data_IF_442931982957
#
_entry.id   IF_442931982957
#
_cell.length_a   1.000
_cell.length_b   1.000
_cell.length_c   1.000
_cell.angle_alpha   90.00
_cell.angle_beta   90.00
_cell.angle_gamma   90.00
#
_symmetry.space_group_name_H-M   'P 1'
#
loop_
_entity.id
_entity.type
_entity.pdbx_description
1 polymer ?
#
# COMPACT_ATOMS: atom_id res chain seq x y z
N UNK A 1 -5.03 -23.34 -6.74
CA UNK A 1 -3.74 -22.87 -6.29
C UNK A 1 -4.12 -21.82 -5.25
N UNK A 2 -3.53 -21.56 -4.08
CA UNK A 2 -3.95 -20.35 -3.08
C UNK A 2 -3.44 -19.37 -3.75
N UNK A 3 -3.44 -17.76 -3.73
CA UNK A 3 -2.84 -16.69 -4.38
C UNK A 3 -1.76 -16.32 -3.38
N UNK A 4 -0.89 -15.95 -4.17
CA UNK A 4 0.52 -15.81 -3.53
C UNK A 4 0.20 -13.94 -3.13
N UNK A 5 0.96 -13.68 -2.36
CA UNK A 5 0.64 -12.10 -2.01
C UNK A 5 1.98 -11.30 -1.53
N UNK A 6 2.47 -10.46 -2.37
CA UNK A 6 3.82 -9.22 -1.92
C UNK A 6 2.47 -8.31 -1.07
N UNK A 7 3.52 -7.89 -0.14
CA UNK A 7 3.16 -7.16 0.82
C UNK A 7 4.15 -5.81 0.93
N UNK A 8 3.69 -4.71 0.35
CA UNK A 8 4.75 -3.20 -0.38
C UNK A 8 4.50 -2.65 0.74
N UNK A 9 5.60 -2.26 2.17
CA UNK A 9 5.14 -1.34 2.97
C UNK A 9 6.87 -1.12 3.74
N UNK A 10 6.79 -0.43 4.89
CA UNK A 10 7.88 0.43 5.43
C UNK A 10 8.88 -0.90 5.78
N UNK A 11 10.18 -0.69 6.25
CA UNK A 11 11.08 -1.44 6.92
C UNK A 11 10.86 -1.98 8.62
N UNK A 12 10.92 -3.33 8.48
CA UNK A 12 10.83 -3.85 9.50
C UNK A 12 11.10 -2.90 10.92
N UNK A 13 12.44 -1.96 10.83
CA UNK A 13 13.36 -2.09 11.45
C UNK A 13 12.62 -0.15 11.39
N UNK A 14 11.44 0.44 10.92
CA UNK A 14 10.88 1.55 10.87
C UNK A 14 9.86 1.73 11.64
N UNK A 15 9.73 2.87 12.95
CA UNK A 15 9.00 3.04 14.14
C UNK A 15 7.02 3.19 12.99
N UNK A 16 6.39 2.68 13.50
CA UNK A 16 5.07 4.00 13.02
C UNK A 16 4.05 2.25 12.91
N UNK A 17 2.84 2.85 12.86
CA UNK A 17 1.91 2.10 12.90
C UNK A 17 1.62 0.86 12.22
N UNK A 18 2.07 1.30 10.74
CA UNK A 18 1.94 0.64 9.49
C UNK A 18 2.85 -0.73 9.57
N UNK A 19 4.21 -0.62 10.50
CA UNK A 19 5.07 -1.19 10.56
C UNK A 19 4.49 -2.30 11.76
N UNK A 20 3.91 -1.93 13.01
CA UNK A 20 3.10 -2.51 13.82
C UNK A 20 2.00 -3.79 13.42
N UNK A 21 1.38 -2.93 12.29
CA UNK A 21 0.01 -3.57 11.58
C UNK A 21 0.73 -4.96 10.42
N UNK A 22 2.01 -4.74 9.94
CA UNK A 22 1.84 -6.00 9.16
C UNK A 22 3.46 -6.43 9.83
N UNK A 23 4.06 -6.79 11.26
CA UNK A 23 4.35 -7.57 11.54
C UNK A 23 3.61 -8.38 12.35
N UNK A 24 2.27 -7.69 13.21
CA UNK A 24 0.99 -8.46 13.21
C UNK A 24 0.67 -9.48 12.55
N UNK A 25 0.34 -9.46 10.97
CA UNK A 25 0.37 -9.66 10.24
C UNK A 25 0.88 -11.30 9.59
N UNK A 26 2.37 -10.81 9.61
CA UNK A 26 3.54 -11.32 9.51
C UNK A 26 3.49 -12.73 10.47
N UNK A 27 3.06 -12.58 11.77
CA UNK A 27 3.16 -13.96 12.57
C UNK A 27 2.09 -14.42 12.59
N UNK A 28 1.06 -13.85 11.66
CA UNK A 28 -0.49 -14.97 11.79
C UNK A 28 -0.64 -16.29 10.87
N UNK A 29 -1.40 -16.92 10.45
CA UNK A 29 -1.79 -17.51 9.88
C UNK A 29 -1.71 -17.67 8.37
N UNK A 30 -2.38 -16.64 8.24
CA UNK A 30 -2.68 -16.22 6.97
C UNK A 30 -1.52 -15.74 6.25
N UNK A 31 -0.37 -15.26 6.65
CA UNK A 31 0.74 -14.86 5.99
C UNK A 31 1.51 -16.17 5.81
N UNK A 32 1.47 -16.86 6.31
CA UNK A 32 2.22 -19.00 5.80
C UNK A 32 0.80 -19.17 4.63
N UNK A 33 -0.43 -19.23 5.33
CA UNK A 33 -1.41 -20.13 4.48
C UNK A 33 -1.38 -18.85 2.59
N UNK A 34 -1.29 -17.68 2.46
CA UNK A 34 -0.81 -17.09 1.13
C UNK A 34 0.71 -16.70 1.04
N UNK A 35 1.59 -17.39 1.42
CA UNK A 35 2.92 -17.54 0.86
C UNK A 35 3.17 -15.51 0.63
N UNK A 36 3.18 -15.24 1.90
CA UNK A 36 3.44 -13.45 2.54
C UNK A 36 5.05 -13.15 2.02
N UNK A 37 5.16 -12.16 0.85
CA UNK A 37 6.47 -11.27 1.25
C UNK A 37 6.65 -10.15 1.38
N UNK A 38 7.08 -9.83 2.31
CA UNK A 38 7.40 -8.34 2.90
C UNK A 38 8.27 -7.43 1.93
N UNK A 39 8.01 -6.53 1.31
CA UNK A 39 8.64 -5.60 0.43
C UNK A 39 9.21 -4.11 1.18
N UNK A 40 10.34 -4.25 1.51
CA UNK A 40 11.01 -3.24 2.56
C UNK A 40 11.12 -2.13 2.06
N UNK A 41 10.00 -1.14 1.61
CA UNK A 41 10.37 0.16 0.28
C UNK A 41 10.76 1.61 1.31
N UNK A 42 11.01 1.47 2.46
CA UNK A 42 11.96 2.37 2.99
C UNK A 42 12.04 2.57 4.29
N UNK A 43 13.42 2.69 5.36
CA UNK A 43 13.97 2.97 6.21
C UNK A 43 13.91 4.47 6.64
N UNK A 44 14.13 4.82 8.08
CA UNK A 44 14.36 6.12 8.72
C UNK A 44 15.56 6.21 8.36
N UNK A 45 16.18 7.44 8.09
CA UNK A 45 17.95 8.13 8.30
C UNK A 45 17.87 9.16 7.28
N UNK A 46 18.79 9.24 6.81
CA UNK A 46 20.04 10.05 5.38
C UNK A 46 19.09 9.60 4.39
N UNK A 47 18.93 10.80 3.61
CA UNK A 47 18.59 10.63 2.08
C UNK A 47 19.05 9.40 1.38
N UNK A 48 20.22 9.12 1.14
CA UNK A 48 21.43 8.26 0.57
C UNK A 48 20.22 6.93 0.83
N UNK A 49 19.75 6.36 2.47
CA UNK A 49 19.76 5.52 3.11
C UNK A 49 17.92 5.35 2.50
N UNK A 50 17.39 6.30 2.74
CA UNK A 50 15.98 6.04 1.93
C UNK A 50 15.78 5.67 0.55
N UNK A 51 16.34 6.42 -0.48
CA UNK A 51 17.08 6.12 -1.89
C UNK A 51 17.11 4.84 -1.96
N UNK A 52 18.21 4.23 -0.90
CA UNK A 52 18.77 2.89 -1.82
C UNK A 52 17.66 2.02 -1.41
N UNK A 53 16.73 2.27 -0.29
CA UNK A 53 15.91 1.15 0.24
C UNK A 53 14.68 0.99 -1.08
N UNK A 54 14.46 2.36 -1.61
CA UNK A 54 13.64 2.32 -2.59
C UNK A 54 14.22 1.46 -3.81
N UNK A 55 15.09 2.19 -3.83
CA UNK A 55 15.86 0.91 -5.39
C UNK A 55 16.21 -0.58 -5.26
N UNK A 56 16.34 -1.09 -3.98
CA UNK A 56 16.66 -2.27 -3.42
C UNK A 56 15.05 -3.01 -3.51
N UNK A 57 14.31 -1.99 -3.08
CA UNK A 57 12.61 -2.66 -3.08
C UNK A 57 12.33 -2.78 -4.26
N UNK A 58 12.51 -1.75 -5.30
CA UNK A 58 12.09 -2.42 -6.44
C UNK A 58 12.62 -3.41 -7.60
N UNK A 59 14.15 -3.45 -7.00
CA UNK A 59 14.69 -4.51 -7.56
C UNK A 59 14.16 -5.85 -7.37
N UNK A 60 13.95 -5.87 -5.75
CA UNK A 60 13.46 -7.04 -5.34
C UNK A 60 11.74 -7.00 -5.72
N UNK A 61 10.78 -6.41 -6.18
CA UNK A 61 9.52 -6.23 -6.22
C UNK A 61 9.82 -6.79 -7.92
N UNK A 62 10.16 -6.12 -8.76
CA UNK A 62 10.37 -6.71 -10.31
C UNK A 62 10.75 -8.14 -10.35
N UNK A 63 11.78 -8.87 -9.47
CA UNK A 63 12.08 -10.21 -9.87
C UNK A 63 10.81 -10.91 -9.27
N UNK A 64 10.26 -11.10 -8.07
CA UNK A 64 9.31 -11.46 -7.86
C UNK A 64 7.85 -10.96 -8.67
N UNK A 65 7.46 -10.29 -8.96
CA UNK A 65 6.51 -9.82 -9.47
C UNK A 65 5.79 -10.92 -10.18
N UNK A 66 6.18 -11.21 -11.04
CA UNK A 66 6.16 -12.83 -11.89
C UNK A 66 4.91 -13.94 -11.01
N UNK A 67 5.90 -14.14 -9.98
CA UNK A 67 5.19 -14.99 -9.02
C UNK A 67 4.33 -15.13 -8.38
N UNK A 68 3.86 -14.22 -8.10
CA UNK A 68 2.86 -12.94 -7.13
C UNK A 68 1.31 -12.93 -8.12
N UNK A 69 0.51 -13.25 -7.18
CA UNK A 69 -0.82 -12.54 -7.65
C UNK A 69 -1.96 -11.49 -6.95
N UNK A 70 -1.32 -11.67 -6.03
CA UNK A 70 -1.52 -10.04 -4.91
C UNK A 70 -0.37 -9.10 -5.11
N UNK A 71 -1.32 -8.10 -4.94
CA UNK A 71 -0.10 -7.14 -4.58
C UNK A 71 -0.93 -6.32 -3.40
N UNK A 72 -0.35 -6.00 -2.22
CA UNK A 72 -0.71 -5.59 -0.88
C UNK A 72 -0.04 -4.17 -0.40
N UNK A 73 -0.86 -3.42 -0.97
CA UNK A 73 0.27 -1.88 -0.64
C UNK A 73 -0.57 -0.96 0.63
N UNK A 74 0.41 -1.24 1.87
CA UNK A 74 0.22 -0.42 2.92
C UNK A 74 0.86 0.87 3.07
N UNK A 75 -0.09 1.92 2.56
CA UNK A 75 -0.33 3.68 2.18
C UNK A 75 -0.15 4.72 3.65
N UNK A 76 0.79 5.23 4.14
CA UNK A 76 0.27 6.34 4.70
C UNK A 76 0.10 7.82 4.19
N UNK A 77 0.62 8.59 4.56
CA UNK A 77 0.79 10.29 3.92
C UNK A 77 1.24 10.63 3.64
N UNK A 78 1.54 11.45 2.21
CA UNK A 78 2.39 12.60 1.73
C UNK A 78 3.81 11.37 0.97
N UNK A 79 4.88 11.58 1.00
CA UNK A 79 5.60 10.72 0.77
C UNK A 79 5.39 9.38 0.58
N UNK A 80 5.07 8.47 1.67
CA UNK A 80 4.47 7.54 1.43
C UNK A 80 3.70 7.15 0.03
N UNK A 81 3.02 8.11 -0.35
CA UNK A 81 1.64 8.30 -1.23
C UNK A 81 2.90 8.01 -3.04
N UNK A 82 3.74 8.64 -3.08
CA UNK A 82 4.25 8.95 -3.81
C UNK A 82 5.48 7.58 -4.03
N UNK A 83 5.88 7.43 -2.91
CA UNK A 83 6.56 5.75 -3.14
C UNK A 83 6.39 4.79 -3.63
N UNK A 84 4.50 4.32 -3.08
CA UNK A 84 3.69 4.12 -3.48
C UNK A 84 3.27 3.45 -4.76
N UNK A 85 2.60 4.65 -5.39
CA UNK A 85 2.53 4.68 -6.76
C UNK A 85 2.99 4.28 -7.53
N UNK A 86 4.59 4.00 -7.21
CA UNK A 86 5.44 3.38 -8.03
C UNK A 86 5.59 1.48 -8.68
N UNK A 87 5.31 1.33 -7.12
CA UNK A 87 4.58 -0.24 -6.85
C UNK A 87 3.30 -0.55 -7.99
N UNK A 88 1.98 0.09 -7.59
CA UNK A 88 0.72 0.23 -7.94
C UNK A 88 0.72 0.41 -9.12
N UNK A 89 1.74 0.83 -10.06
CA UNK A 89 1.42 1.38 -11.07
C UNK A 89 2.40 0.05 -12.34
N UNK A 90 3.57 -0.66 -11.46
CA UNK A 90 3.93 -1.63 -11.83
C UNK A 90 3.26 -3.09 -11.65
N UNK A 91 2.97 -3.05 -10.92
CA UNK A 91 1.51 -4.46 -10.74
C UNK A 91 0.27 -3.80 -11.43
N UNK A 92 -0.23 -2.65 -11.30
CA UNK A 92 -1.25 -2.78 -12.76
C UNK A 92 -1.11 -2.99 -14.36
N UNK A 93 0.60 -2.63 -14.98
CA UNK A 93 1.47 -3.09 -16.12
C UNK A 93 1.40 -4.72 -16.02
N UNK A 94 1.56 -5.11 -14.56
CA UNK A 94 1.57 -7.05 -14.78
C UNK A 94 0.38 -7.65 -14.55
N UNK A 95 -0.68 -6.57 -14.65
CA UNK A 95 -2.28 -7.17 -14.65
C UNK A 95 -2.07 -7.91 -13.13
N UNK A 96 -1.60 -7.50 -12.10
CA UNK A 96 -1.67 -8.23 -10.50
C UNK A 96 -3.02 -7.49 -10.16
N UNK A 97 -3.71 -8.00 -8.98
CA UNK A 97 -4.61 -7.19 -8.22
C UNK A 97 -4.18 -6.47 -7.01
N UNK A 98 -4.69 -5.52 -6.87
CA UNK A 98 -4.05 -4.57 -5.93
C UNK A 98 -5.00 -4.31 -4.92
N UNK A 99 -4.44 -4.57 -3.68
CA UNK A 99 -5.41 -4.25 -2.29
C UNK A 99 -4.13 -2.61 -1.73
N UNK A 100 -5.01 -1.96 -1.89
CA UNK A 100 -4.55 -0.78 -1.19
C UNK A 100 -5.23 -0.58 0.46
N UNK A 101 -3.82 -0.50 1.62
CA UNK A 101 -4.25 -0.66 3.04
C UNK A 101 -3.61 0.72 3.51
N UNK A 102 -4.94 1.87 3.43
CA UNK A 102 -5.16 3.44 3.70
C UNK A 102 -4.65 3.52 5.16
N UNK A 103 -3.80 3.85 5.77
CA UNK A 103 -3.32 3.79 7.13
C UNK A 103 -3.03 5.74 7.85
N UNK A 104 -3.80 6.50 7.29
CA UNK A 104 -3.50 8.05 7.77
C UNK A 104 -4.23 8.33 9.36
N UNK A 105 -3.80 8.92 9.97
CA UNK A 105 -4.16 9.54 11.06
C UNK A 105 -4.97 10.25 11.09
N UNK A 106 -5.61 11.14 10.23
CA UNK A 106 -6.59 12.70 9.81
C UNK A 106 -7.21 12.76 8.49
N UNK A 107 -8.44 12.88 8.54
CA UNK A 107 -9.21 13.31 7.24
C UNK A 107 -8.74 14.72 6.80
N UNK A 108 -7.63 15.57 7.44
CA UNK A 108 -7.32 16.98 6.68
C UNK A 108 -6.29 17.04 5.56
N UNK A 109 -6.04 16.00 5.42
CA UNK A 109 -4.77 15.17 3.85
C UNK A 109 -5.78 14.68 2.84
N UNK A 110 -6.97 14.32 3.17
CA UNK A 110 -7.52 14.00 2.27
C UNK A 110 -8.16 14.89 0.90
N UNK A 111 -8.49 15.77 1.63
CA UNK A 111 -8.92 17.15 1.09
C UNK A 111 -7.75 18.29 0.74
N UNK A 112 -6.65 17.87 0.73
CA UNK A 112 -5.52 18.74 0.45
C UNK A 112 -5.33 18.14 -0.86
N UNK A 113 -5.61 19.77 -1.62
CA UNK A 113 -5.75 19.44 -3.05
C UNK A 113 -4.52 19.01 -3.86
N UNK A 114 -3.16 19.48 -3.26
CA UNK A 114 -2.38 18.64 -3.76
C UNK A 114 -1.96 17.70 -3.97
N UNK A 115 -2.82 16.59 -2.79
CA UNK A 115 -2.10 15.01 -2.27
C UNK A 115 -3.69 14.24 -2.82
N UNK A 116 -4.57 15.15 -2.66
CA UNK A 116 -6.22 14.40 -3.14
C UNK A 116 -6.44 13.62 -4.66
N UNK A 117 -5.16 14.43 -5.57
CA UNK A 117 -5.01 13.83 -6.91
C UNK A 117 -4.30 12.62 -7.06
N UNK A 118 -3.01 12.28 -6.45
CA UNK A 118 -2.31 11.36 -6.31
C UNK A 118 -3.20 10.15 -5.49
N UNK A 119 -3.90 10.33 -4.34
CA UNK A 119 -4.29 9.51 -3.12
C UNK A 119 -5.36 8.92 -4.47
N UNK A 120 -6.61 9.82 -4.55
CA UNK A 120 -7.86 9.40 -5.45
C UNK A 120 -7.25 8.46 -7.10
N UNK A 121 -6.36 8.62 -7.33
CA UNK A 121 -5.73 8.16 -8.72
C UNK A 121 -4.93 6.59 -7.85
N UNK A 122 -4.17 6.19 -7.04
CA UNK A 122 -3.73 5.06 -6.10
C UNK A 122 -5.01 4.09 -5.34
N UNK A 123 -6.23 5.12 -5.27
CA UNK A 123 -7.33 4.46 -5.41
C UNK A 123 -8.54 3.74 -6.07
N UNK A 124 -7.81 4.24 -7.03
CA UNK A 124 -8.79 4.21 -8.44
C UNK A 124 -7.76 2.86 -9.05
N UNK A 125 -6.70 3.20 -8.76
CA UNK A 125 -6.20 1.65 -9.71
C UNK A 125 -5.89 0.31 -8.74
N UNK A 126 -6.44 0.35 -7.59
CA UNK A 126 -6.90 -0.59 -7.07
C UNK A 126 -8.19 -1.52 -7.02
N UNK A 127 -7.88 -2.97 -6.72
CA UNK A 127 -9.14 -3.48 -6.83
C UNK A 127 -10.07 -3.54 -5.43
N UNK A 128 -9.28 -3.50 -4.34
CA UNK A 128 -9.72 -3.51 -2.76
C UNK A 128 -8.99 -2.10 -2.32
N UNK A 129 -9.98 -1.48 -1.36
CA UNK A 129 -9.83 -0.55 -0.66
C UNK A 129 -9.36 -0.97 0.86
N UNK A 130 -8.47 -0.94 1.61
CA UNK A 130 -8.68 -1.53 3.27
C UNK A 130 -8.54 0.07 3.86
N UNK A 131 -9.47 0.12 5.16
CA UNK A 131 -9.18 1.50 5.66
C UNK A 131 -9.59 0.88 7.18
N UNK A 132 -8.90 2.51 7.89
CA UNK A 132 -8.85 1.75 9.66
C UNK A 132 -9.75 1.84 10.02
N UNK A 133 -11.00 2.37 9.72
CA UNK A 133 -12.23 2.37 10.83
C UNK A 133 -13.40 2.70 9.29
N UNK A 134 -15.31 2.52 10.12
CA UNK A 134 -15.76 2.84 8.96
C UNK A 134 -16.23 4.82 8.88
N UNK A 135 -15.80 5.19 9.70
CA UNK A 135 -15.71 6.32 9.39
C UNK A 135 -14.81 7.62 8.52
N UNK A 136 -13.56 6.38 7.86
CA UNK A 136 -12.48 6.27 6.79
C UNK A 136 -13.44 6.31 5.37
N UNK A 137 -14.34 5.46 5.21
CA UNK A 137 -15.51 5.27 4.40
C UNK A 137 -16.11 6.71 3.80
N UNK A 138 -16.46 6.74 4.93
CA UNK A 138 -17.81 8.28 4.92
C UNK A 138 -16.72 9.34 4.21
N UNK A 139 -15.63 9.35 4.54
CA UNK A 139 -14.86 10.46 4.72
C UNK A 139 -14.51 10.39 2.73
N UNK A 140 -13.73 9.45 2.50
CA UNK A 140 -13.37 9.13 1.34
C UNK A 140 -14.51 8.99 0.43
N UNK A 141 -15.70 8.66 0.01
CA UNK A 141 -17.03 8.54 -0.21
C UNK A 141 -17.59 10.15 -1.00
N UNK A 142 -17.40 10.68 0.79
CA UNK A 142 -17.45 12.30 0.38
C UNK A 142 -16.52 13.05 -0.39
N UNK A 143 -15.57 12.85 -0.72
CA UNK A 143 -14.45 12.94 -1.48
C UNK A 143 -14.20 12.93 -2.60
N UNK A 144 -15.26 11.89 -3.26
CA UNK A 144 -15.12 11.39 -4.43
C UNK A 144 -16.31 11.04 -4.44
N UNK A 145 -17.20 11.72 -5.25
CA UNK A 145 -18.51 11.58 -6.13
C UNK A 145 -18.59 10.57 -7.25
N UNK A 146 -17.70 10.66 -7.42
CA UNK A 146 -18.00 9.40 -9.01
C UNK A 146 -17.22 8.22 -8.82
N UNK A 147 -16.99 7.07 -7.59
CA UNK A 147 -17.01 5.85 -7.73
C UNK A 147 -18.34 4.83 -7.64
N UNK A 148 -19.09 4.90 -8.60
CA UNK A 148 -19.92 3.33 -8.20
C UNK A 148 -19.28 2.09 -8.48
N UNK A 149 -19.68 1.92 -7.44
CA UNK A 149 -19.13 0.32 -6.79
C UNK A 149 -18.18 0.14 -5.56
N UNK A 150 -19.57 0.12 -4.28
CA UNK A 150 -18.65 -0.44 -3.01
C UNK A 150 -17.59 -0.78 -2.84
N UNK A 151 -17.17 0.45 -2.29
CA UNK A 151 -15.47 0.15 -0.79
C UNK A 151 -16.05 -1.43 -0.45
N UNK A 152 -15.36 -2.66 -0.44
CA UNK A 152 -15.75 -3.49 -0.05
C UNK A 152 -14.69 -3.24 1.24
N UNK A 153 -14.91 -3.24 2.63
CA UNK A 153 -14.16 -3.50 4.07
C UNK A 153 -13.93 -4.15 4.47
#
# INVERSE_FOLDING_TARGET
MRPRVLVVATSRKTRGGITSVVKAHETGEQWKKYHCRWIQTHRDGPAWRKLWYLVTALIEYMVLLPWYDIVHIHVGLRTSVDRKWIFAKIAKCFHKRIIVHFHPATEKHLFDSEFSGKIKQLFECSDKLLVLSPQWVTWINQGSPDKPGGLSI
#
